data_IF_980225695906
#
_entry.id   IF_980225695906
#
_cell.length_a   1.000
_cell.length_b   1.000
_cell.length_c   1.000
_cell.angle_alpha   90.00
_cell.angle_beta   90.00
_cell.angle_gamma   90.00
#
_symmetry.space_group_name_H-M   'P 1'
#
loop_
_entity.id
_entity.type
_entity.pdbx_description
1 polymer ?
#
# COMPACT_ATOMS: atom_id res chain seq x y z
N UNK A 1 -52.31 -9.22 26.53
CA UNK A 1 -51.50 -10.25 25.32
C UNK A 1 -51.09 -9.28 24.57
N UNK A 2 -50.01 -9.63 23.65
CA UNK A 2 -48.82 -9.07 22.85
C UNK A 2 -49.34 -9.46 21.12
N UNK A 3 -49.96 -8.81 20.75
CA UNK A 3 -50.02 -9.29 19.41
C UNK A 3 -49.83 -9.91 18.42
N UNK A 4 -49.74 -10.76 18.22
CA UNK A 4 -49.49 -12.00 17.27
C UNK A 4 -49.29 -11.62 15.93
N UNK A 5 -48.06 -11.08 15.46
CA UNK A 5 -47.39 -11.03 14.44
C UNK A 5 -46.35 -9.91 14.68
N UNK A 6 -45.85 -9.32 15.55
CA UNK A 6 -44.91 -8.43 15.39
C UNK A 6 -43.13 -9.65 15.88
N UNK A 7 -42.11 -9.33 15.17
CA UNK A 7 -41.28 -9.89 16.28
C UNK A 7 -40.44 -9.24 16.71
N UNK A 8 -40.51 -9.83 18.39
CA UNK A 8 -39.96 -9.30 19.10
C UNK A 8 -38.20 -9.14 18.93
N UNK A 9 -38.46 -7.83 18.50
CA UNK A 9 -36.57 -8.02 18.68
C UNK A 9 -36.02 -7.98 19.76
N UNK A 10 -34.73 -8.61 19.35
CA UNK A 10 -33.60 -9.38 20.11
C UNK A 10 -33.33 -8.06 20.98
N UNK A 11 -33.10 -8.37 22.28
CA UNK A 11 -32.60 -7.04 23.17
C UNK A 11 -31.18 -6.64 22.92
N UNK A 12 -30.77 -5.35 22.92
CA UNK A 12 -29.34 -4.55 22.40
C UNK A 12 -28.35 -5.52 22.90
N UNK A 13 -28.89 -5.68 24.12
CA UNK A 13 -28.04 -6.54 25.43
C UNK A 13 -28.02 -8.04 25.18
N UNK A 14 -29.04 -8.51 24.10
CA UNK A 14 -28.61 -10.06 23.54
C UNK A 14 -27.21 -10.67 23.43
N UNK A 15 -26.62 -9.70 23.12
CA UNK A 15 -24.74 -10.21 22.66
C UNK A 15 -23.95 -9.59 23.47
N UNK A 16 -22.89 -10.53 23.41
CA UNK A 16 -21.40 -9.54 23.67
C UNK A 16 -21.16 -8.58 23.45
N UNK A 17 -21.00 -7.14 23.23
CA UNK A 17 -20.28 -6.29 22.52
C UNK A 17 -19.48 -6.83 21.34
N UNK A 18 -19.63 -6.05 20.48
CA UNK A 18 -18.51 -5.99 19.18
C UNK A 18 -16.88 -5.55 19.50
N UNK A 19 -16.16 -6.09 19.82
CA UNK A 19 -14.38 -5.23 19.94
C UNK A 19 -13.79 -5.95 19.26
N UNK A 20 -12.56 -5.25 19.19
CA UNK A 20 -11.09 -5.49 18.83
C UNK A 20 -10.52 -6.07 19.83
N UNK A 21 -9.49 -7.37 20.08
CA UNK A 21 -8.85 -7.92 21.09
C UNK A 21 -7.20 -8.27 20.21
N UNK A 22 -6.39 -8.27 21.07
CA UNK A 22 -5.07 -8.16 20.56
C UNK A 22 -4.52 -9.67 20.61
N UNK A 23 -5.44 -10.61 21.30
CA UNK A 23 -4.78 -11.91 21.29
C UNK A 23 -6.58 -12.82 21.27
N UNK A 24 -6.77 -14.20 20.79
CA UNK A 24 -7.21 -14.69 21.20
C UNK A 24 -7.78 -15.11 22.62
N UNK A 25 -7.21 -15.76 23.26
CA UNK A 25 -7.01 -15.22 25.12
C UNK A 25 -7.16 -13.92 25.51
N UNK A 26 -7.68 -12.69 25.76
CA UNK A 26 -8.16 -12.02 25.70
C UNK A 26 -9.47 -11.64 24.84
N UNK A 27 -9.91 -11.97 23.96
CA UNK A 27 -11.49 -12.44 23.41
C UNK A 27 -11.86 -13.64 24.07
N UNK A 28 -11.80 -14.56 24.57
CA UNK A 28 -11.91 -15.73 25.63
C UNK A 28 -12.54 -15.28 26.58
N UNK A 29 -11.35 -14.28 27.65
CA UNK A 29 -11.86 -13.49 28.81
C UNK A 29 -12.68 -12.35 28.58
N UNK A 30 -13.00 -12.11 27.74
CA UNK A 30 -13.79 -10.95 27.87
C UNK A 30 -15.35 -11.31 27.50
N UNK A 31 -15.51 -12.21 26.03
CA UNK A 31 -16.62 -13.11 26.16
C UNK A 31 -17.12 -13.67 27.31
N UNK A 32 -16.39 -14.41 28.02
CA UNK A 32 -16.75 -15.02 29.37
C UNK A 32 -16.82 -14.14 30.35
N UNK A 33 -16.27 -13.17 30.82
CA UNK A 33 -16.79 -12.15 31.21
C UNK A 33 -18.31 -11.78 31.48
N UNK A 34 -18.54 -11.66 30.01
CA UNK A 34 -19.76 -11.04 30.00
C UNK A 34 -20.93 -12.09 29.88
N UNK A 35 -20.60 -13.47 29.76
CA UNK A 35 -21.67 -14.31 29.68
C UNK A 35 -21.94 -15.07 30.70
N UNK A 36 -20.52 -14.57 32.18
CA UNK A 36 -20.75 -15.07 33.34
C UNK A 36 -22.10 -15.33 34.23
N UNK A 37 -22.20 -13.97 34.27
CA UNK A 37 -23.70 -13.08 35.10
C UNK A 37 -24.73 -14.21 34.40
N UNK A 38 -24.97 -14.21 32.96
CA UNK A 38 -25.85 -14.68 32.26
C UNK A 38 -25.94 -16.39 32.55
N UNK A 39 -24.96 -16.70 33.29
CA UNK A 39 -25.39 -18.16 33.82
C UNK A 39 -24.39 -19.29 32.58
N UNK A 40 -24.18 -18.92 31.22
CA UNK A 40 -23.42 -19.89 30.02
C UNK A 40 -21.98 -19.39 30.53
N UNK A 41 -21.36 -20.02 29.61
CA UNK A 41 -19.79 -19.71 28.62
C UNK A 41 -19.66 -19.96 27.10
N UNK A 42 -18.49 -19.74 27.16
CA UNK A 42 -18.24 -19.75 25.25
C UNK A 42 -17.11 -20.96 25.00
N UNK A 43 -17.22 -21.70 24.20
CA UNK A 43 -16.46 -22.93 24.14
C UNK A 43 -16.08 -22.50 22.61
N UNK A 44 -14.84 -23.50 22.48
CA UNK A 44 -15.00 -23.60 20.55
C UNK A 44 -15.65 -24.26 20.06
N UNK A 45 -16.48 -24.52 19.37
CA UNK A 45 -17.29 -25.15 18.08
C UNK A 45 -16.18 -25.57 17.16
N UNK A 46 -15.58 -24.44 16.60
CA UNK A 46 -14.60 -24.60 15.38
C UNK A 46 -13.85 -23.53 15.14
N UNK A 47 -12.97 -23.58 14.71
CA UNK A 47 -11.79 -22.89 14.13
C UNK A 47 -10.99 -23.63 12.74
N UNK A 48 -11.23 -22.53 11.57
CA UNK A 48 -10.90 -22.85 10.69
C UNK A 48 -9.98 -21.48 10.02
N UNK A 49 -9.15 -22.15 9.23
CA UNK A 49 -8.16 -21.31 8.47
C UNK A 49 -9.11 -20.94 7.12
N UNK A 50 -9.20 -19.60 6.54
CA UNK A 50 -9.87 -19.22 5.36
C UNK A 50 -9.05 -19.46 4.22
N UNK A 51 -9.57 -19.41 3.09
CA UNK A 51 -8.12 -19.39 1.75
C UNK A 51 -7.66 -18.14 1.97
N UNK A 52 -8.00 -16.88 2.54
CA UNK A 52 -7.24 -15.82 2.96
C UNK A 52 -6.44 -15.84 3.79
N UNK A 53 -5.87 -17.40 4.27
CA UNK A 53 -5.11 -17.19 5.03
C UNK A 53 -5.15 -16.57 6.61
N UNK A 54 -6.27 -16.65 7.06
CA UNK A 54 -6.91 -15.85 8.00
C UNK A 54 -7.99 -17.00 8.95
N UNK A 55 -7.70 -17.20 10.14
CA UNK A 55 -8.67 -17.96 11.23
C UNK A 55 -9.94 -17.21 11.65
N UNK A 56 -10.71 -17.66 11.00
CA UNK A 56 -12.01 -17.73 11.94
C UNK A 56 -12.51 -19.09 13.04
N UNK A 57 -13.03 -18.46 13.81
CA UNK A 57 -13.36 -18.65 15.15
C UNK A 57 -14.63 -18.86 15.75
N UNK A 58 -15.22 -20.06 15.76
CA UNK A 58 -16.86 -19.95 16.13
C UNK A 58 -16.26 -20.24 17.16
N UNK A 59 -17.25 -19.45 18.62
CA UNK A 59 -17.68 -19.69 19.68
C UNK A 59 -19.09 -20.28 20.23
N UNK A 60 -19.40 -20.79 20.90
CA UNK A 60 -21.10 -21.35 20.88
C UNK A 60 -20.99 -21.78 22.82
N UNK A 61 -22.23 -21.22 22.78
CA UNK A 61 -22.70 -21.67 24.05
C UNK A 61 -22.25 -23.11 24.84
N UNK A 62 -22.14 -23.44 25.90
CA UNK A 62 -21.69 -24.45 26.79
C UNK A 62 -22.77 -25.44 26.50
N UNK A 63 -23.47 -24.71 26.87
CA UNK A 63 -25.23 -25.63 26.97
C UNK A 63 -25.98 -25.84 25.46
N UNK A 64 -25.00 -25.67 24.04
CA UNK A 64 -25.53 -25.76 22.71
C UNK A 64 -24.91 -27.35 22.36
N UNK A 65 -24.01 -28.00 23.54
CA UNK A 65 -23.48 -29.31 22.77
C UNK A 65 -24.47 -30.50 22.56
N UNK A 66 -25.09 -31.22 22.25
CA UNK A 66 -26.14 -32.17 21.85
C UNK A 66 -27.38 -32.04 21.53
N UNK A 67 -28.42 -33.23 21.63
CA UNK A 67 -29.92 -32.82 21.01
C UNK A 67 -30.54 -32.05 21.96
N UNK A 68 -31.83 -31.16 21.71
CA UNK A 68 -32.02 -30.71 22.25
C UNK A 68 -33.26 -32.28 23.28
N UNK A 69 -33.68 -32.20 24.63
CA UNK A 69 -34.09 -33.08 25.28
C UNK A 69 -35.53 -33.30 25.03
N UNK A 70 -35.48 -34.69 24.49
CA UNK A 70 -36.36 -35.15 24.27
C UNK A 70 -37.73 -34.97 25.20
N UNK A 71 -38.57 -34.22 25.25
CA UNK A 71 -40.39 -34.59 25.96
C UNK A 71 -40.38 -35.87 26.35
N UNK A 72 -39.95 -36.49 27.58
CA UNK A 72 -40.26 -38.13 27.94
C UNK A 72 -41.56 -38.18 28.89
N UNK A 73 -42.56 -39.10 28.45
CA UNK A 73 -43.51 -39.15 29.14
C UNK A 73 -43.36 -39.23 31.01
N UNK A 74 -44.52 -38.85 31.33
CA UNK A 74 -44.55 -38.41 32.89
C UNK A 74 -43.99 -39.44 33.94
N UNK A 75 -44.04 -40.78 33.29
CA UNK A 75 -43.92 -41.98 34.34
C UNK A 75 -42.35 -42.39 34.16
N UNK A 76 -41.23 -41.84 33.78
CA UNK A 76 -39.76 -41.98 33.67
C UNK A 76 -38.85 -42.16 34.54
N UNK A 77 -38.35 -42.70 34.99
CA UNK A 77 -37.13 -42.38 36.40
C UNK A 77 -36.47 -41.23 35.89
N UNK A 78 -36.43 -39.98 36.24
CA UNK A 78 -35.51 -38.99 36.57
C UNK A 78 -34.26 -39.15 36.92
N UNK A 79 -33.15 -39.44 36.23
CA UNK A 79 -31.53 -39.17 36.97
C UNK A 79 -31.93 -37.71 38.09
N UNK A 80 -30.96 -37.74 38.83
CA UNK A 80 -30.87 -36.99 39.31
C UNK A 80 -29.91 -35.75 39.22
N UNK A 81 -29.04 -36.34 38.28
CA UNK A 81 -28.16 -35.43 37.38
C UNK A 81 -28.46 -34.66 36.42
N UNK A 82 -29.04 -34.24 35.85
CA UNK A 82 -29.33 -33.98 33.75
C UNK A 82 -27.92 -33.05 33.63
N UNK A 83 -28.07 -33.25 32.26
CA UNK A 83 -27.13 -32.19 31.14
C UNK A 83 -27.39 -30.90 31.41
N UNK A 84 -26.97 -29.84 31.59
CA UNK A 84 -26.96 -28.60 31.37
C UNK A 84 -27.50 -27.90 29.77
N UNK A 85 -27.40 -28.90 28.79
CA UNK A 85 -27.11 -28.81 27.74
C UNK A 85 -28.84 -28.78 27.35
N UNK A 86 -28.91 -27.83 26.54
CA UNK A 86 -30.22 -27.30 25.83
C UNK A 86 -30.59 -27.54 24.36
N UNK A 87 -29.45 -27.59 23.81
CA UNK A 87 -29.89 -27.59 22.46
C UNK A 87 -29.51 -26.05 21.90
N UNK A 88 -28.93 -25.31 22.42
CA UNK A 88 -28.68 -23.83 22.09
C UNK A 88 -28.27 -23.65 20.91
N UNK A 89 -28.59 -22.64 20.47
CA UNK A 89 -27.77 -22.60 18.97
C UNK A 89 -26.87 -20.89 18.96
N UNK A 90 -27.17 -20.47 20.54
CA UNK A 90 -26.22 -19.05 20.54
C UNK A 90 -24.58 -19.52 20.27
N UNK A 91 -24.06 -18.59 19.36
CA UNK A 91 -22.63 -18.72 18.75
C UNK A 91 -22.16 -17.19 18.17
N UNK A 92 -20.95 -16.62 18.46
CA UNK A 92 -20.32 -15.72 17.98
C UNK A 92 -19.16 -16.40 17.03
N UNK A 93 -19.23 -15.24 16.37
CA UNK A 93 -17.91 -15.23 15.59
C UNK A 93 -16.81 -14.50 15.32
N UNK A 94 -15.88 -15.13 15.73
CA UNK A 94 -14.57 -14.31 15.98
C UNK A 94 -13.72 -13.81 14.36
N UNK A 95 -13.08 -13.03 13.53
CA UNK A 95 -12.49 -13.17 12.41
C UNK A 95 -11.04 -12.43 12.61
N UNK A 96 -9.78 -13.12 12.69
CA UNK A 96 -8.69 -12.45 12.75
C UNK A 96 -8.55 -11.18 11.65
N UNK A 97 -8.05 -10.25 12.44
CA UNK A 97 -7.96 -8.85 11.70
C UNK A 97 -6.52 -9.43 10.32
N UNK A 98 -7.30 -8.62 9.79
CA UNK A 98 -5.98 -8.19 8.82
C UNK A 98 -4.97 -7.64 8.62
N UNK A 99 -5.22 -6.01 9.25
CA UNK A 99 -4.15 -5.24 9.85
C UNK A 99 -3.09 -5.32 11.08
N UNK A 100 -2.31 -5.50 11.02
CA UNK A 100 -1.59 -5.59 12.42
C UNK A 100 -1.13 -4.25 12.71
N UNK A 101 -1.93 -3.41 13.05
CA UNK A 101 -2.29 -2.28 13.51
C UNK A 101 -1.08 -2.07 14.51
N UNK A 102 -0.29 -2.50 15.41
CA UNK A 102 0.91 -2.61 16.00
C UNK A 102 1.97 -2.85 15.15
N UNK A 103 2.12 -3.46 14.56
CA UNK A 103 3.39 -3.54 13.10
C UNK A 103 3.08 -1.96 12.26
N UNK A 104 1.76 -1.81 11.94
CA UNK A 104 1.24 -0.22 11.51
C UNK A 104 1.55 0.85 12.19
N UNK A 105 1.76 1.59 13.26
CA UNK A 105 1.82 2.01 14.21
C UNK A 105 3.45 2.12 14.39
N UNK A 106 3.91 0.99 15.12
CA UNK A 106 5.82 1.01 14.65
C UNK A 106 6.23 1.31 13.65
N UNK A 107 5.87 0.69 12.50
CA UNK A 107 6.17 1.12 10.99
C UNK A 107 5.89 2.79 10.69
N UNK A 108 5.12 3.61 11.28
CA UNK A 108 4.74 4.89 10.91
C UNK A 108 5.50 5.93 12.06
N UNK A 109 5.97 5.18 12.91
CA UNK A 109 6.92 5.53 14.01
C UNK A 109 8.01 5.77 13.53
N UNK A 110 8.23 5.01 12.88
CA UNK A 110 10.07 4.21 12.90
C UNK A 110 9.88 5.56 11.12
N UNK A 111 9.10 5.50 10.29
CA UNK A 111 9.18 6.18 9.24
C UNK A 111 9.22 7.65 9.39
N UNK A 112 8.37 8.30 9.93
CA UNK A 112 8.57 9.56 10.66
C UNK A 112 9.88 9.92 10.81
N UNK A 113 10.43 9.12 12.08
CA UNK A 113 11.69 9.19 12.66
C UNK A 113 13.10 9.49 11.45
N UNK A 114 12.77 8.43 10.65
CA UNK A 114 13.99 8.08 9.44
C UNK A 114 13.68 9.25 8.44
N UNK A 115 11.72 9.61 8.11
CA UNK A 115 12.17 10.95 6.89
C UNK A 115 12.77 12.00 7.51
N UNK A 116 12.40 12.10 9.40
CA UNK A 116 13.13 12.92 9.63
C UNK A 116 14.29 13.33 9.45
N UNK A 117 15.48 12.23 9.72
CA UNK A 117 17.00 12.23 9.70
C UNK A 117 16.74 13.02 7.90
N UNK A 118 16.23 12.27 7.19
CA UNK A 118 17.05 12.66 5.78
C UNK A 118 16.07 14.03 5.22
N UNK A 119 15.12 14.52 5.94
CA UNK A 119 14.41 15.79 5.52
C UNK A 119 15.27 16.83 6.65
N UNK A 120 16.47 16.61 6.95
CA UNK A 120 17.14 17.72 7.88
C UNK A 120 18.04 18.48 7.23
N UNK A 121 18.42 19.78 7.23
CA UNK A 121 19.10 20.89 6.66
C UNK A 121 20.00 21.68 6.93
N UNK A 122 19.96 21.48 8.48
CA UNK A 122 21.91 21.73 8.72
C UNK A 122 22.18 20.36 9.11
N UNK A 123 23.87 20.32 8.84
CA UNK A 123 24.79 19.14 9.72
C UNK A 123 24.36 18.72 11.13
N UNK A 124 23.95 19.85 12.05
CA UNK A 124 23.71 19.55 13.28
C UNK A 124 22.75 19.26 14.02
N UNK A 125 21.44 19.60 13.15
CA UNK A 125 20.38 18.94 12.98
C UNK A 125 20.20 17.55 12.71
N UNK A 126 21.08 17.17 11.17
CA UNK A 126 21.00 15.82 10.80
C UNK A 126 21.68 14.40 12.01
N UNK A 127 22.87 15.32 12.59
CA UNK A 127 23.58 14.29 13.42
C UNK A 127 23.06 14.40 14.76
N UNK A 128 21.78 15.15 14.89
CA UNK A 128 21.26 15.27 16.59
C UNK A 128 19.98 14.21 16.33
N UNK A 129 19.49 13.73 14.73
CA UNK A 129 18.10 13.39 14.84
C UNK A 129 18.34 11.87 14.81
N UNK A 130 19.76 11.86 13.81
CA UNK A 130 20.66 10.47 13.82
C UNK A 130 21.33 9.75 15.31
N UNK A 131 21.34 10.47 16.02
CA UNK A 131 21.93 10.08 17.69
C UNK A 131 20.68 9.20 18.29
N UNK A 132 19.52 10.17 17.90
CA UNK A 132 18.04 9.71 18.77
C UNK A 132 17.69 8.21 17.60
N UNK A 133 17.84 8.11 16.27
CA UNK A 133 17.26 7.02 15.89
C UNK A 133 17.90 5.84 16.52
N UNK A 134 19.86 6.13 16.73
CA UNK A 134 20.78 5.26 16.61
C UNK A 134 20.42 4.18 18.10
N UNK A 135 19.98 5.37 18.95
CA UNK A 135 19.54 5.53 20.80
C UNK A 135 18.27 4.16 20.61
N UNK A 136 17.43 4.76 19.50
CA UNK A 136 16.15 3.93 20.28
C UNK A 136 15.78 2.52 19.20
N UNK A 137 16.56 2.17 18.50
CA UNK A 137 16.36 1.21 17.11
C UNK A 137 17.97 0.35 17.41
N UNK A 138 19.04 0.90 17.70
CA UNK A 138 20.23 -0.04 17.81
C UNK A 138 20.32 -0.96 18.83
N UNK A 139 19.53 -0.80 19.73
CA UNK A 139 19.30 -2.08 20.81
C UNK A 139 18.76 -3.55 20.16
N UNK A 140 17.67 -3.73 19.98
CA UNK A 140 17.24 -4.67 19.13
C UNK A 140 17.30 -5.37 17.62
N UNK A 141 17.67 -4.07 16.97
CA UNK A 141 17.90 -4.19 15.46
C UNK A 141 19.22 -3.59 15.04
N UNK A 142 20.87 -4.15 15.69
CA UNK A 142 21.74 -3.57 15.31
C UNK A 142 22.16 -3.61 14.05
N UNK A 143 21.95 -5.43 13.34
CA UNK A 143 22.23 -5.68 12.11
C UNK A 143 21.57 -4.35 10.61
N UNK A 144 20.18 -4.08 10.67
CA UNK A 144 19.39 -3.46 10.08
C UNK A 144 19.60 -1.72 10.19
N UNK A 145 19.79 -1.53 11.56
CA UNK A 145 20.27 -0.25 11.48
C UNK A 145 21.44 0.01 10.67
N UNK A 146 22.74 -0.98 11.54
CA UNK A 146 23.98 -0.56 10.32
C UNK A 146 23.59 -0.59 8.73
N UNK A 147 22.71 -1.57 8.44
CA UNK A 147 23.05 -1.67 7.10
C UNK A 147 22.39 -0.39 6.32
N UNK A 148 21.38 0.33 7.03
CA UNK A 148 20.38 1.81 6.74
C UNK A 148 21.46 2.85 6.91
N UNK A 149 22.25 2.75 7.98
CA UNK A 149 23.35 3.90 8.39
C UNK A 149 24.52 3.77 6.97
N UNK A 150 25.07 2.80 7.05
CA UNK A 150 26.26 2.75 5.66
C UNK A 150 25.50 2.93 4.75
N UNK A 151 24.19 2.35 4.15
CA UNK A 151 24.12 2.24 2.77
C UNK A 151 22.98 3.17 2.23
N UNK A 152 22.60 4.09 3.30
CA UNK A 152 21.36 5.11 3.04
C UNK A 152 22.02 6.63 3.73
N UNK A 153 22.09 6.40 4.93
CA UNK A 153 22.65 7.65 5.45
C UNK A 153 24.19 8.75 5.05
N UNK A 154 24.34 7.73 5.30
CA UNK A 154 26.12 8.04 4.40
C UNK A 154 26.18 9.29 3.19
N UNK A 155 24.93 8.20 2.72
CA UNK A 155 25.33 9.05 1.13
C UNK A 155 24.46 10.49 1.21
N UNK A 156 23.92 10.40 2.21
CA UNK A 156 23.26 11.72 2.54
C UNK A 156 23.74 12.68 3.28
N UNK A 157 24.50 12.06 4.06
CA UNK A 157 25.36 13.28 5.14
C UNK A 157 26.53 14.10 3.92
N UNK A 158 27.15 13.61 3.11
CA UNK A 158 27.80 14.82 2.03
C UNK A 158 26.59 15.62 1.36
N UNK A 159 25.56 15.14 0.96
CA UNK A 159 24.54 16.49 0.29
C UNK A 159 23.95 17.71 1.53
N UNK A 160 23.88 16.98 2.67
CA UNK A 160 23.51 18.39 3.79
C UNK A 160 25.17 19.21 4.28
N UNK A 161 26.38 18.78 4.13
CA UNK A 161 27.58 19.39 4.09
C UNK A 161 27.50 20.34 2.89
N UNK A 162 27.27 22.67 3.27
CA UNK A 162 28.01 23.40 2.41
C UNK A 162 28.67 22.75 1.13
N UNK A 163 28.58 22.49 0.14
CA UNK A 163 29.67 22.93 -1.02
C UNK A 163 31.00 24.21 -0.74
N UNK A 164 31.76 24.12 -1.14
CA UNK A 164 32.90 25.16 -1.42
C UNK A 164 32.56 26.27 -2.18
N UNK A 165 32.51 27.31 -2.50
CA UNK A 165 31.61 28.35 -3.62
C UNK A 165 32.19 28.10 -4.74
N UNK A 166 31.30 27.50 -5.73
CA UNK A 166 31.18 27.21 -6.93
C UNK A 166 30.83 28.50 -7.35
N UNK A 167 31.90 29.24 -9.18
CA UNK A 167 30.77 30.10 -8.66
C UNK A 167 29.62 30.14 -9.68
N UNK A 168 28.48 30.96 -9.72
CA UNK A 168 27.74 30.44 -10.48
C UNK A 168 27.39 29.85 -11.88
N UNK A 169 26.91 28.75 -12.00
CA UNK A 169 26.76 28.36 -13.28
C UNK A 169 25.59 28.24 -13.97
N UNK A 170 25.34 28.62 -14.65
CA UNK A 170 23.21 28.64 -15.53
C UNK A 170 22.36 27.38 -14.86
N UNK A 171 21.56 27.96 -14.67
CA UNK A 171 20.49 26.80 -14.63
C UNK A 171 20.14 25.76 -15.37
N UNK A 172 20.47 24.27 -14.68
CA UNK A 172 20.42 23.38 -15.05
C UNK A 172 19.27 23.05 -16.23
N UNK A 173 19.42 22.49 -17.42
CA UNK A 173 18.04 22.19 -18.18
C UNK A 173 17.47 21.13 -17.43
N UNK A 174 16.04 20.64 -17.87
CA UNK A 174 15.40 19.59 -17.46
C UNK A 174 15.73 18.67 -17.24
N UNK A 175 15.61 17.79 -16.30
CA UNK A 175 16.04 15.97 -16.52
C UNK A 175 15.19 15.68 -18.09
N UNK A 176 15.13 14.50 -18.43
CA UNK A 176 14.65 13.30 -19.26
C UNK A 176 13.62 13.74 -19.19
N UNK A 177 13.52 12.56 -17.80
CA UNK A 177 12.44 12.48 -17.26
C UNK A 177 11.05 13.33 -16.63
N UNK A 178 11.70 14.88 -16.83
CA UNK A 178 10.30 15.82 -16.36
C UNK A 178 9.58 16.15 -17.21
N UNK A 179 8.15 16.12 -16.40
CA UNK A 179 7.18 16.02 -17.51
C UNK A 179 7.16 16.92 -18.54
N UNK A 180 7.79 17.98 -18.47
CA UNK A 180 8.03 19.72 -19.18
C UNK A 180 8.84 19.07 -20.03
N UNK A 181 9.91 18.56 -20.00
CA UNK A 181 10.63 17.94 -21.15
C UNK A 181 10.19 17.22 -22.03
N UNK A 182 9.33 16.10 -21.13
CA UNK A 182 8.84 15.12 -21.87
C UNK A 182 7.74 15.79 -22.81
N UNK A 183 6.94 16.53 -22.30
CA UNK A 183 5.85 17.25 -23.39
C UNK A 183 6.87 18.61 -24.54
N UNK A 184 7.61 18.93 -24.07
CA UNK A 184 8.77 19.51 -25.46
C UNK A 184 9.16 19.01 -26.38
N UNK A 185 9.36 17.38 -26.10
CA UNK A 185 9.92 16.31 -27.52
C UNK A 185 8.53 15.58 -28.09
N UNK A 186 7.57 15.67 -27.37
CA UNK A 186 6.32 15.80 -27.90
C UNK A 186 5.86 16.25 -29.07
N UNK A 187 5.83 17.76 -28.54
CA UNK A 187 5.30 18.73 -29.18
C UNK A 187 6.63 19.28 -30.48
N UNK A 188 7.83 19.13 -30.78
CA UNK A 188 8.64 19.19 -31.46
C UNK A 188 8.77 17.67 -32.28
N UNK A 189 8.37 16.18 -31.90
CA UNK A 189 7.47 15.41 -32.94
C UNK A 189 6.53 15.75 -33.73
N UNK A 190 5.46 16.56 -32.88
CA UNK A 190 4.61 17.10 -33.62
C UNK A 190 4.50 17.55 -34.44
N UNK A 191 5.33 19.03 -34.30
CA UNK A 191 5.24 19.87 -35.18
C UNK A 191 6.26 19.24 -36.43
N UNK A 192 7.04 18.48 -36.34
CA UNK A 192 7.64 17.72 -36.98
C UNK A 192 6.95 17.12 -38.10
N UNK A 193 6.73 16.35 -37.81
CA UNK A 193 5.16 15.77 -38.08
C UNK A 193 4.12 16.52 -38.87
N UNK A 194 3.90 17.38 -38.87
CA UNK A 194 2.69 18.75 -38.90
C UNK A 194 4.05 19.29 -40.81
N UNK A 195 5.20 19.60 -40.29
CA UNK A 195 5.92 20.29 -41.52
C UNK A 195 5.73 18.82 -42.56
N UNK A 196 5.87 17.62 -42.48
CA UNK A 196 5.62 16.86 -43.25
C UNK A 196 4.45 16.64 -44.38
N UNK A 197 2.87 17.29 -42.95
CA UNK A 197 1.66 17.19 -44.25
C UNK A 197 1.84 18.06 -45.18
N UNK A 198 0.74 17.60 -46.87
CA UNK A 198 0.81 18.14 -47.56
C UNK A 198 -0.19 19.59 -47.24
N UNK A 199 0.46 20.64 -48.04
CA UNK A 199 -0.32 21.66 -48.24
C UNK A 199 -2.08 21.46 -48.29
N UNK A 200 -2.95 21.92 -47.55
CA UNK A 200 -3.99 21.61 -47.46
C UNK A 200 -4.37 20.45 -46.46
N UNK A 201 -3.38 19.39 -46.31
CA UNK A 201 -3.80 18.60 -45.13
C UNK A 201 -4.31 19.49 -43.40
N UNK A 202 -4.97 18.15 -42.68
CA UNK A 202 -5.14 18.37 -41.40
C UNK A 202 -4.12 18.46 -40.80
N UNK A 203 -4.04 19.34 -39.88
CA UNK A 203 -2.86 19.58 -39.28
C UNK A 203 -3.30 19.53 -37.43
N UNK A 204 -3.95 18.40 -36.96
CA UNK A 204 -4.69 18.33 -35.89
C UNK A 204 -3.45 17.28 -35.14
N UNK A 205 -3.73 17.53 -33.64
CA UNK A 205 -2.90 16.52 -32.25
C UNK A 205 -3.79 14.84 -32.55
N UNK A 206 -4.86 15.02 -32.84
CA UNK A 206 -5.10 13.63 -33.07
C UNK A 206 -5.04 13.06 -34.43
N UNK A 207 -4.85 13.62 -35.36
CA UNK A 207 -4.05 13.01 -36.35
C UNK A 207 -2.47 12.47 -36.26
N UNK A 208 -2.16 13.47 -35.77
CA UNK A 208 -0.85 13.12 -35.32
C UNK A 208 -0.79 11.85 -34.52
N UNK A 209 -1.64 11.61 -33.53
CA UNK A 209 -1.68 10.63 -32.72
C UNK A 209 -2.09 9.16 -33.18
N UNK A 210 -3.02 9.29 -34.50
CA UNK A 210 -3.25 8.51 -34.70
C UNK A 210 -2.18 8.06 -35.94
N UNK A 211 -1.50 8.60 -36.70
CA UNK A 211 -0.54 8.66 -36.98
C UNK A 211 1.00 7.92 -36.58
N UNK A 212 1.09 8.08 -35.55
CA UNK A 212 2.47 7.73 -34.28
C UNK A 212 1.66 6.59 -33.48
N UNK A 213 0.41 6.12 -33.88
CA UNK A 213 -0.12 5.03 -33.30
C UNK A 213 -0.77 5.01 -31.63
N UNK A 214 -0.30 6.35 -31.41
CA UNK A 214 -0.44 6.63 -29.58
C UNK A 214 -2.26 6.75 -29.31
N UNK A 215 -2.43 6.38 -28.38
CA UNK A 215 -3.74 5.96 -28.04
C UNK A 215 -4.71 7.45 -28.09
N UNK A 216 -5.82 7.55 -28.57
CA UNK A 216 -6.55 8.41 -28.90
C UNK A 216 -6.87 9.62 -27.71
N UNK A 217 -7.45 8.75 -26.70
CA UNK A 217 -8.11 9.17 -25.14
C UNK A 217 -7.56 8.18 -24.52
N UNK A 218 -7.48 8.97 -22.97
CA UNK A 218 -7.02 7.92 -22.03
C UNK A 218 -8.60 7.86 -20.97
N UNK A 219 -8.55 6.59 -20.72
CA UNK A 219 -9.72 6.65 -19.33
C UNK A 219 -9.00 7.82 -18.10
N UNK A 220 -10.40 8.53 -17.42
CA UNK A 220 -10.25 9.24 -16.25
C UNK A 220 -9.27 9.08 -15.64
N UNK A 221 -8.84 7.34 -15.31
CA UNK A 221 -8.57 7.01 -14.20
C UNK A 221 -6.65 7.55 -13.82
N UNK A 222 -6.61 7.36 -15.37
CA UNK A 222 -5.12 7.41 -15.98
C UNK A 222 -4.28 9.03 -15.92
N UNK A 223 -5.17 9.94 -16.15
CA UNK A 223 -4.84 11.00 -15.79
C UNK A 223 -4.49 11.67 -14.25
N UNK A 224 -5.60 11.05 -13.52
CA UNK A 224 -5.71 11.20 -12.34
C UNK A 224 -4.70 10.46 -11.15
N UNK A 225 -4.26 9.98 -12.15
CA UNK A 225 -3.14 8.46 -11.41
C UNK A 225 -1.95 9.20 -11.92
N UNK A 226 -1.44 10.24 -12.94
CA UNK A 226 -0.35 10.76 -12.94
C UNK A 226 0.07 12.24 -12.53
N UNK A 227 -0.92 12.67 -11.63
CA UNK A 227 -0.91 14.02 -11.00
C UNK A 227 -1.17 13.38 -9.70
N UNK A 228 -1.56 12.88 -9.18
CA UNK A 228 -1.53 12.15 -7.52
C UNK A 228 -0.20 11.49 -7.06
N UNK A 229 0.07 10.27 -8.07
CA UNK A 229 0.99 9.65 -7.62
C UNK A 229 2.22 9.24 -8.62
N UNK A 230 2.71 10.14 -9.93
CA UNK A 230 3.72 10.02 -10.58
C UNK A 230 4.57 11.78 -10.03
N UNK A 231 5.32 11.36 -11.37
CA UNK A 231 6.14 12.76 -11.07
C UNK A 231 5.55 14.45 -11.54
N UNK A 232 4.69 14.23 -12.42
CA UNK A 232 3.60 15.50 -12.75
C UNK A 232 3.33 15.81 -11.84
N UNK A 233 3.01 15.33 -10.75
CA UNK A 233 2.59 16.17 -9.17
C UNK A 233 0.99 16.97 -9.30
N UNK A 234 0.44 17.38 -9.00
CA UNK A 234 -1.24 17.93 -8.93
C UNK A 234 -0.69 19.20 -9.90
N UNK A 235 0.04 20.35 -9.69
CA UNK A 235 -0.05 21.24 -10.63
C UNK A 235 1.66 21.76 -10.84
N UNK A 236 1.77 22.27 -12.47
CA UNK A 236 3.22 22.28 -13.31
C UNK A 236 3.55 23.75 -12.22
N UNK A 237 4.86 23.48 -11.78
CA UNK A 237 5.92 24.17 -11.27
C UNK A 237 6.76 25.43 -12.50
N UNK A 238 6.42 26.49 -12.83
CA UNK A 238 7.40 27.05 -13.39
C UNK A 238 8.34 27.94 -12.51
N UNK A 239 9.19 28.56 -12.98
CA UNK A 239 9.68 29.28 -12.62
C UNK A 239 9.07 31.20 -12.15
N UNK A 240 7.73 31.45 -13.02
CA UNK A 240 7.12 32.14 -13.25
C UNK A 240 6.08 32.12 -11.90
N UNK A 241 5.41 30.53 -11.56
CA UNK A 241 4.43 30.48 -10.43
C UNK A 241 4.24 29.09 -10.89
N UNK A 242 2.67 29.07 -10.50
CA UNK A 242 2.19 27.24 -10.90
C UNK A 242 1.02 27.09 -11.43
N UNK A 243 0.62 26.69 -12.15
CA UNK A 243 -0.84 26.37 -13.26
C UNK A 243 -0.84 24.83 -13.62
N UNK A 244 -2.22 24.68 -14.00
CA UNK A 244 -2.72 23.64 -14.12
C UNK A 244 -1.93 22.62 -15.30
N UNK A 245 -2.29 21.70 -15.19
CA UNK A 245 -1.69 20.61 -16.30
C UNK A 245 -2.95 20.79 -17.40
N UNK A 246 -2.37 20.97 -18.80
CA UNK A 246 -3.08 20.35 -19.78
C UNK A 246 -3.41 19.02 -19.95
N UNK A 247 -4.19 18.54 -21.05
CA UNK A 247 -4.62 17.48 -21.04
C UNK A 247 -3.93 16.72 -22.06
N UNK A 248 -3.13 17.87 -22.88
CA UNK A 248 -2.13 17.50 -23.99
C UNK A 248 -0.80 16.69 -22.89
N UNK A 249 -0.45 17.80 -22.05
CA UNK A 249 0.82 17.65 -21.13
C UNK A 249 0.39 16.00 -20.30
N UNK A 250 -0.44 15.81 -19.69
CA UNK A 250 -0.95 14.64 -19.15
C UNK A 250 -0.76 13.05 -20.08
N UNK A 251 -1.36 13.94 -21.19
CA UNK A 251 -1.47 12.70 -22.13
C UNK A 251 0.04 11.90 -22.86
N UNK A 252 0.99 13.72 -23.00
CA UNK A 252 2.13 12.88 -23.58
C UNK A 252 3.10 12.25 -22.68
N UNK A 253 3.04 12.54 -20.98
CA UNK A 253 3.44 11.96 -20.13
C UNK A 253 2.92 10.54 -20.39
N UNK A 254 1.91 10.11 -20.38
CA UNK A 254 1.51 8.43 -20.01
C UNK A 254 1.47 8.21 -21.52
N UNK A 255 1.52 8.78 -22.66
CA UNK A 255 2.16 8.18 -23.73
C UNK A 255 3.76 7.69 -23.44
N UNK A 256 4.95 8.69 -23.04
CA UNK A 256 6.13 7.98 -22.78
C UNK A 256 6.05 6.90 -21.74
N UNK A 257 5.35 7.35 -20.61
CA UNK A 257 5.38 6.44 -19.35
C UNK A 257 5.09 5.08 -19.51
N UNK A 258 3.88 4.70 -20.55
CA UNK A 258 3.64 3.59 -20.93
C UNK A 258 4.90 2.73 -22.24
N UNK A 259 5.50 3.39 -22.75
CA UNK A 259 6.41 3.32 -23.63
C UNK A 259 7.56 3.19 -23.02
N UNK A 260 7.99 3.51 -21.94
CA UNK A 260 9.25 3.34 -21.06
C UNK A 260 8.91 1.82 -20.03
N UNK A 261 7.63 2.12 -19.75
CA UNK A 261 7.37 0.41 -18.76
C UNK A 261 7.29 -0.64 -19.94
N UNK A 262 7.11 -0.52 -21.08
CA UNK A 262 7.08 -1.16 -21.96
C UNK A 262 8.52 -1.65 -22.59
N UNK A 263 9.19 -0.84 -23.04
CA UNK A 263 11.05 -1.24 -22.50
C UNK A 263 11.35 -1.93 -21.62
N UNK A 264 10.97 -1.63 -19.98
CA UNK A 264 11.87 -2.00 -19.52
C UNK A 264 11.17 -3.90 -18.96
N UNK A 265 9.51 -3.84 -19.65
CA UNK A 265 9.12 -4.98 -19.47
C UNK A 265 10.15 -5.78 -20.78
N UNK A 266 10.30 -5.43 -21.76
CA UNK A 266 11.02 -6.12 -22.99
C UNK A 266 12.43 -6.33 -22.52
N UNK A 267 13.31 -5.29 -21.63
CA UNK A 267 14.19 -5.72 -21.26
C UNK A 267 14.73 -6.50 -20.18
N UNK A 268 13.58 -6.72 -19.21
CA UNK A 268 13.36 -7.91 -18.09
C UNK A 268 13.21 -9.05 -18.90
N UNK A 269 12.60 -9.57 -19.66
CA UNK A 269 11.80 -10.34 -20.59
C UNK A 269 13.33 -10.95 -21.31
N UNK A 270 13.91 -10.31 -22.23
CA UNK A 270 14.86 -10.69 -22.81
C UNK A 270 16.28 -11.37 -21.75
N UNK A 271 16.36 -10.56 -20.40
CA UNK A 271 16.99 -10.88 -19.34
C UNK A 271 16.92 -12.26 -19.23
N UNK A 272 15.39 -12.57 -18.20
CA UNK A 272 14.91 -13.53 -18.53
C UNK A 272 15.22 -14.80 -19.00
N UNK A 273 15.32 -14.62 -20.41
CA UNK A 273 15.35 -15.30 -21.15
C UNK A 273 16.76 -15.65 -21.62
N UNK A 274 17.78 -15.00 -21.43
CA UNK A 274 19.15 -15.35 -21.33
C UNK A 274 19.80 -15.83 -20.09
N UNK A 275 18.65 -15.35 -18.85
CA UNK A 275 19.20 -16.23 -17.78
C UNK A 275 17.88 -16.39 -16.91
N UNK A 276 17.45 -17.68 -16.73
CA UNK A 276 16.27 -17.85 -16.58
C UNK A 276 15.39 -17.90 -14.46
N UNK A 277 17.09 -17.94 -14.05
CA UNK A 277 16.71 -17.49 -12.65
C UNK A 277 17.75 -16.56 -12.14
N UNK A 278 17.21 -15.99 -11.20
CA UNK A 278 18.57 -14.38 -10.34
C UNK A 278 18.98 -15.11 -9.89
N UNK A 279 20.57 -15.39 -10.04
CA UNK A 279 21.30 -15.57 -9.51
C UNK A 279 21.79 -14.49 -8.75
N UNK A 280 21.58 -14.29 -7.01
CA UNK A 280 21.94 -13.42 -6.78
C UNK A 280 22.64 -12.18 -6.65
N UNK A 281 22.16 -11.16 -7.66
CA UNK A 281 22.46 -9.66 -7.93
C UNK A 281 22.91 -9.04 -6.66
N UNK A 282 24.19 -8.92 -6.67
CA UNK A 282 24.58 -7.83 -5.59
C UNK A 282 24.26 -6.03 -5.90
N UNK A 283 24.31 -5.78 -5.18
CA UNK A 283 23.94 -4.39 -5.43
C UNK A 283 24.51 -3.31 -6.40
N UNK A 284 25.80 -3.64 -6.55
CA UNK A 284 26.99 -2.81 -7.57
C UNK A 284 25.92 -3.55 -9.20
N UNK A 285 25.49 -4.58 -9.39
CA UNK A 285 24.89 -4.84 -10.64
C UNK A 285 23.66 -4.01 -10.88
N UNK A 286 23.01 -3.69 -9.35
CA UNK A 286 21.80 -3.22 -9.54
C UNK A 286 22.11 -1.37 -9.99
N UNK A 287 23.23 -0.98 -9.38
CA UNK A 287 23.48 0.13 -9.53
C UNK A 287 24.05 0.34 -11.54
N UNK A 288 24.86 -0.37 -11.58
CA UNK A 288 25.21 -0.47 -13.18
C UNK A 288 24.26 -0.45 -14.40
N UNK A 289 23.11 -1.27 -13.59
CA UNK A 289 22.17 -1.66 -14.84
C UNK A 289 21.01 -0.17 -14.53
N UNK A 290 21.04 0.31 -13.44
CA UNK A 290 20.49 1.81 -13.12
C UNK A 290 21.24 2.90 -13.81
N UNK A 291 22.78 3.18 -13.60
CA UNK A 291 23.74 3.57 -14.90
C UNK A 291 23.10 3.78 -16.14
N UNK A 292 23.15 2.61 -16.59
CA UNK A 292 23.27 1.96 -18.12
C UNK A 292 21.45 2.82 -18.37
N UNK A 293 20.93 2.46 -17.95
CA UNK A 293 19.08 3.08 -18.05
C UNK A 293 19.11 4.90 -17.91
N UNK A 294 19.80 5.38 -17.21
CA UNK A 294 19.75 6.73 -17.09
C UNK A 294 20.24 7.55 -18.44
N UNK A 295 21.80 6.02 -18.59
CA UNK A 295 21.96 7.13 -20.18
C UNK A 295 21.42 6.36 -21.42
N UNK A 296 20.84 5.50 -21.38
CA UNK A 296 20.06 5.11 -22.36
C UNK A 296 18.40 6.37 -22.67
N UNK A 297 18.00 6.67 -21.20
CA UNK A 297 17.04 7.75 -21.17
C UNK A 297 17.56 8.62 -21.89
N UNK A 298 18.88 9.05 -21.61
CA UNK A 298 19.36 10.54 -22.28
C UNK A 298 19.81 10.23 -23.51
N UNK A 299 19.79 9.61 -24.25
CA UNK A 299 21.00 9.31 -25.49
C UNK A 299 19.86 8.91 -26.69
N UNK A 300 18.73 8.85 -26.75
CA UNK A 300 18.05 9.30 -27.65
C UNK A 300 17.58 10.80 -28.38
N UNK A 301 18.42 11.13 -29.39
CA UNK A 301 18.42 12.00 -30.08
C UNK A 301 17.92 11.89 -31.65
#
# INVERSE_FOLDING_TARGET
MNPIGVPIPFPDDAMPPEGQYSSREELVTAINAWAAPRGYAFSVKSSVVTPSGRTRVIYSCDRGAGKAPKVKPANERKRKTTTRRTGCQFSIAAKESLYDVQGQEKWDTFYKHWHGIVASTTEDIYMERLEKFKQQYSPDHLNEVGYIIETWLELYKERVSPPAPTPLAAAPALRADDPRAIYQRYKEAREAWYATVPRGGLRTNQQYRKAMGLPARYSKIEPQWCLNYKQMGPRCREKSGTREWTKEEQFSYLDWDKAENERVEQNVGEEMAEKPFPQRRGMQHIWDAAERDVLQQGGGA
#
